data_IF_346779269397
#
_entry.id   IF_346779269397
#
_cell.length_a   1.000
_cell.length_b   1.000
_cell.length_c   1.000
_cell.angle_alpha   90.00
_cell.angle_beta   90.00
_cell.angle_gamma   90.00
#
_symmetry.space_group_name_H-M   'P 1'
#
loop_
_entity.id
_entity.type
_entity.pdbx_description
1 polymer ?
#
# COMPACT_ATOMS: atom_id res chain seq x y z
N UNK A 1 -11.30 -17.93 9.82
CA UNK A 1 -10.93 -16.17 8.73
C UNK A 1 -10.68 -15.66 10.57
N UNK A 2 -10.34 -14.45 9.95
CA UNK A 2 -9.84 -13.28 10.81
C UNK A 2 -10.04 -12.24 10.49
N UNK A 3 -10.89 -12.01 9.61
CA UNK A 3 -10.99 -10.92 8.76
C UNK A 3 -11.83 -9.42 9.46
N UNK A 4 -12.41 -10.00 10.46
CA UNK A 4 -12.95 -8.51 11.21
C UNK A 4 -11.91 -7.69 12.13
N UNK A 5 -11.86 -6.58 11.68
CA UNK A 5 -10.81 -5.66 12.72
C UNK A 5 -9.51 -5.66 12.17
N UNK A 6 -9.17 -6.24 10.54
CA UNK A 6 -7.98 -6.29 10.56
C UNK A 6 -7.60 -5.34 9.33
N UNK A 7 -8.22 -4.19 8.67
CA UNK A 7 -7.70 -3.12 7.65
C UNK A 7 -7.99 -3.95 6.92
N UNK A 8 -8.85 -4.93 6.42
CA UNK A 8 -8.37 -5.96 5.12
C UNK A 8 -8.97 -4.94 3.70
N UNK A 9 -9.50 -4.42 3.52
CA UNK A 9 -9.51 -3.46 2.40
C UNK A 9 -8.15 -2.21 2.42
N UNK A 10 -7.62 -2.26 3.51
CA UNK A 10 -5.89 -1.47 3.25
C UNK A 10 -5.04 -2.27 2.71
N UNK A 11 -4.88 -3.53 3.68
CA UNK A 11 -3.90 -4.77 3.84
C UNK A 11 -3.90 -5.57 2.28
N UNK A 12 -5.13 -5.63 1.67
CA UNK A 12 -5.85 -5.73 0.79
C UNK A 12 -4.81 -4.92 -0.90
N UNK A 13 -5.22 -3.83 -0.55
CA UNK A 13 -5.18 -2.65 -1.24
C UNK A 13 -3.55 -2.56 -1.84
N UNK A 14 -2.46 -2.66 -0.65
CA UNK A 14 -0.99 -2.52 -0.16
C UNK A 14 -0.75 -3.67 -1.07
N UNK A 15 -1.09 -4.73 -1.04
CA UNK A 15 -0.72 -6.11 -1.24
C UNK A 15 -0.50 -6.12 -2.96
N UNK A 16 -2.25 -6.01 -3.58
CA UNK A 16 -2.30 -5.42 -4.92
C UNK A 16 -1.50 -5.05 -5.70
N UNK A 17 -1.18 -3.29 -4.56
CA UNK A 17 -0.34 -2.19 -5.41
C UNK A 17 1.37 -2.73 -5.65
N UNK A 18 1.63 -3.12 -4.51
CA UNK A 18 2.71 -4.22 -4.84
C UNK A 18 2.95 -4.81 -6.20
N UNK A 19 1.79 -5.60 -6.35
CA UNK A 19 1.74 -6.81 -7.04
C UNK A 19 2.00 -5.97 -9.27
N UNK A 20 1.35 -5.03 -8.68
CA UNK A 20 0.79 -4.08 -9.85
C UNK A 20 2.43 -2.87 -9.88
N UNK A 21 3.32 -2.68 -8.94
CA UNK A 21 4.42 -2.26 -9.21
C UNK A 21 5.40 -3.04 -9.54
N UNK A 22 5.53 -4.39 -8.89
CA UNK A 22 6.06 -5.24 -9.74
C UNK A 22 6.32 -5.88 -11.13
N UNK A 23 4.71 -5.90 -11.31
CA UNK A 23 4.57 -5.88 -13.01
C UNK A 23 4.62 -5.18 -13.89
N UNK A 24 4.66 -3.63 -13.24
CA UNK A 24 4.63 -2.55 -13.84
C UNK A 24 5.56 -2.84 -15.22
N UNK A 25 6.17 -3.18 -15.59
CA UNK A 25 7.59 -3.10 -16.78
C UNK A 25 6.87 -4.15 -17.77
N UNK A 26 6.09 -5.05 -17.61
CA UNK A 26 5.65 -6.14 -18.81
C UNK A 26 3.92 -5.76 -18.60
N UNK A 27 3.21 -5.08 -17.53
CA UNK A 27 2.33 -4.53 -18.36
C UNK A 27 2.03 -3.20 -18.75
N UNK A 28 3.33 -2.12 -18.62
CA UNK A 28 2.54 -0.85 -19.29
C UNK A 28 2.78 -0.65 -20.50
N UNK A 29 3.27 -1.62 -21.31
CA UNK A 29 2.43 -1.24 -22.71
C UNK A 29 1.40 -2.21 -23.00
N UNK A 30 0.94 -3.13 -22.04
CA UNK A 30 -0.20 -3.89 -22.64
C UNK A 30 -1.67 -3.00 -21.89
N UNK A 31 -1.72 -2.43 -21.01
CA UNK A 31 -2.38 -1.94 -19.70
C UNK A 31 -2.42 -0.41 -19.88
N UNK A 32 -2.91 0.32 -20.41
CA UNK A 32 -3.12 1.65 -20.30
C UNK A 32 -3.03 2.62 -19.18
N UNK A 33 -3.99 1.61 -17.86
CA UNK A 33 -4.88 2.16 -16.80
C UNK A 33 -3.53 1.44 -15.63
N UNK A 34 -2.87 1.51 -16.26
CA UNK A 34 -1.67 0.70 -15.09
C UNK A 34 -1.12 1.84 -14.26
N UNK A 35 -0.51 2.63 -14.53
CA UNK A 35 -0.24 4.16 -13.95
C UNK A 35 -1.18 4.54 -13.12
N UNK A 36 -2.39 4.82 -13.55
CA UNK A 36 -2.89 5.91 -13.33
C UNK A 36 -3.73 4.52 -11.77
N UNK A 37 -3.82 3.43 -11.93
CA UNK A 37 -4.26 2.37 -11.26
C UNK A 37 -3.45 2.23 -9.87
N UNK A 38 -1.91 2.58 -10.00
CA UNK A 38 -0.59 2.42 -9.18
C UNK A 38 -1.20 3.82 -8.47
N UNK A 39 -0.87 4.69 -9.23
CA UNK A 39 -1.37 6.41 -8.53
C UNK A 39 -2.28 6.34 -7.55
N UNK A 40 -3.85 5.53 -8.05
CA UNK A 40 -4.95 5.43 -7.56
C UNK A 40 -4.85 4.68 -5.85
N UNK A 41 -4.15 4.01 -6.10
CA UNK A 41 -4.16 3.17 -4.97
C UNK A 41 -3.03 3.44 -3.76
N UNK A 42 -1.74 3.92 -4.54
CA UNK A 42 -0.81 4.46 -3.31
C UNK A 42 -1.57 5.61 -2.72
N UNK A 43 -2.47 6.36 -3.80
CA UNK A 43 -3.21 7.70 -2.71
C UNK A 43 -4.02 7.64 -1.93
N UNK A 44 -4.97 6.38 -2.11
CA UNK A 44 -5.68 5.57 -0.76
C UNK A 44 -4.90 5.37 0.37
N UNK A 45 -4.11 4.38 0.31
CA UNK A 45 -3.32 3.87 1.02
C UNK A 45 -2.40 5.26 1.94
N UNK A 46 -1.70 6.25 1.26
CA UNK A 46 -1.35 7.48 1.85
C UNK A 46 -2.33 8.50 2.67
N UNK A 47 -3.84 8.26 2.27
CA UNK A 47 -4.76 9.16 2.83
C UNK A 47 -5.16 8.00 4.11
N UNK A 48 -5.00 6.58 4.29
CA UNK A 48 -5.73 6.18 5.43
C UNK A 48 -4.35 6.23 6.74
N UNK A 49 -2.87 6.14 5.87
CA UNK A 49 -1.79 5.46 6.42
C UNK A 49 -2.03 5.94 8.01
N UNK A 50 -1.91 6.95 8.79
CA UNK A 50 -1.96 7.88 9.52
C UNK A 50 -2.93 7.19 10.76
N UNK A 51 -4.17 6.78 10.21
CA UNK A 51 -5.21 6.09 11.01
C UNK A 51 -5.09 4.58 11.41
N UNK A 52 -3.91 3.81 10.46
CA UNK A 52 -3.79 2.57 10.63
C UNK A 52 -3.14 2.03 11.95
N UNK A 53 -3.84 1.46 12.77
CA UNK A 53 -3.78 0.71 13.71
C UNK A 53 -2.86 -0.90 14.34
N UNK A 54 -3.08 -1.38 12.92
CA UNK A 54 -2.45 -2.69 13.19
C UNK A 54 -0.86 -2.84 12.60
N UNK A 55 0.16 -3.26 13.27
CA UNK A 55 1.18 -3.44 13.11
C UNK A 55 1.74 -3.87 11.44
N UNK A 56 0.78 -5.14 11.13
CA UNK A 56 1.08 -6.13 9.68
C UNK A 56 0.41 -4.65 8.62
N UNK A 57 -0.84 -4.40 8.92
CA UNK A 57 -1.32 -3.46 7.62
C UNK A 57 -0.26 -2.31 7.49
N UNK A 58 0.13 -1.58 8.74
CA UNK A 58 1.07 -0.65 9.03
C UNK A 58 2.56 -0.96 8.35
N UNK A 59 3.21 -2.16 8.87
CA UNK A 59 3.97 -2.38 7.74
C UNK A 59 3.93 -2.93 6.24
N UNK A 60 3.14 -3.22 5.97
CA UNK A 60 2.66 -3.66 4.35
C UNK A 60 2.61 -2.87 3.39
N UNK A 61 1.60 -1.59 4.57
CA UNK A 61 1.51 -0.25 3.78
C UNK A 61 2.65 0.59 4.00
N UNK A 62 3.42 0.83 4.35
CA UNK A 62 4.56 1.36 4.69
C UNK A 62 5.36 0.90 3.35
N UNK A 63 5.73 -0.17 2.82
CA UNK A 63 6.25 -0.51 2.10
C UNK A 63 6.21 -0.74 0.77
N UNK A 64 4.38 -0.55 0.50
CA UNK A 64 3.72 0.11 -0.31
C UNK A 64 4.18 1.15 -1.12
N UNK A 65 4.04 2.17 0.17
CA UNK A 65 4.17 3.70 -0.07
C UNK A 65 5.48 3.98 -0.43
N UNK A 66 6.54 3.57 0.14
CA UNK A 66 8.18 3.15 0.16
C UNK A 66 8.29 2.78 -1.45
N UNK A 67 7.93 1.92 -2.06
CA UNK A 67 8.20 1.86 -3.29
C UNK A 67 7.62 2.53 -4.27
N UNK A 68 6.52 2.97 -4.07
CA UNK A 68 5.74 3.79 -5.09
C UNK A 68 6.52 5.63 -4.76
N UNK A 69 7.11 5.89 -3.96
CA UNK A 69 7.82 7.17 -3.86
C UNK A 69 6.66 7.83 -2.80
N UNK A 70 5.73 7.58 -2.31
CA UNK A 70 4.29 8.22 -1.66
C UNK A 70 4.69 8.40 0.21
N UNK A 71 5.60 7.34 0.76
CA UNK A 71 5.78 7.41 1.76
C UNK A 71 6.41 8.91 2.53
N UNK A 72 5.78 9.37 3.06
CA UNK A 72 6.18 10.66 3.37
C UNK A 72 6.49 10.74 4.86
N UNK A 73 6.57 9.79 5.80
CA UNK A 73 7.35 9.63 7.29
C UNK A 73 7.15 8.09 7.34
N UNK A 74 8.27 7.09 8.39
CA UNK A 74 7.96 6.32 9.01
C UNK A 74 7.36 6.56 10.59
N UNK A 75 7.37 7.50 10.46
CA UNK A 75 7.07 7.17 12.02
C UNK A 75 6.03 6.34 12.48
N UNK A 76 5.16 6.40 11.59
CA UNK A 76 3.45 5.68 11.82
C UNK A 76 4.03 4.01 12.10
N UNK A 77 5.18 3.67 10.80
CA UNK A 77 5.72 2.54 11.23
C UNK A 77 6.68 2.27 12.49
N UNK A 78 7.69 3.07 12.78
CA UNK A 78 8.27 3.67 14.03
C UNK A 78 7.65 3.08 14.98
N UNK A 79 6.06 3.32 15.07
CA UNK A 79 5.42 3.57 16.32
C UNK A 79 5.22 1.79 16.64
N UNK A 80 4.91 1.05 16.00
CA UNK A 80 4.62 -0.81 15.81
C UNK A 80 6.41 -1.39 16.02
N UNK A 81 7.37 -0.50 15.72
CA UNK A 81 8.77 -1.47 15.54
C UNK A 81 8.86 -2.15 16.96
N UNK A 82 8.59 -2.21 18.18
CA UNK A 82 8.82 -2.43 19.43
C UNK A 82 8.10 -3.88 19.63
#
# INVERSE_FOLDING_TARGET
GGYQGAEPEVSLTAFVLIALEESREVCKDHVHSLDRSINKAAEFLARRYEQLARPYTVALSSYALALTGKLKSEKVLMKFSK
#
